data_IF_802799236803
#
_entry.id   IF_802799236803
#
_cell.length_a   1.000
_cell.length_b   1.000
_cell.length_c   1.000
_cell.angle_alpha   90.00
_cell.angle_beta   90.00
_cell.angle_gamma   90.00
#
_symmetry.space_group_name_H-M   'P 1'
#
loop_
_entity.id
_entity.type
_entity.pdbx_description
1 polymer ?
#
# COMPACT_ATOMS: atom_id res chain seq x y z
N UNK A 1 -5.11 -0.83 -13.77
CA UNK A 1 -4.50 -1.19 -12.35
C UNK A 1 -5.33 -2.27 -11.60
N UNK A 2 -4.44 -2.95 -10.86
CA UNK A 2 -4.94 -4.39 -10.29
C UNK A 2 -4.37 -3.92 -8.99
N UNK A 3 -5.95 -4.20 -8.02
CA UNK A 3 -5.42 -3.96 -6.34
C UNK A 3 -6.06 -4.56 -5.70
N UNK A 4 -5.51 -4.65 -4.10
CA UNK A 4 -6.70 -5.19 -3.17
C UNK A 4 -6.11 -5.06 -2.09
N UNK A 5 -6.60 -6.16 -0.65
CA UNK A 5 -6.32 -5.99 0.26
C UNK A 5 -4.81 -7.39 0.59
N UNK A 6 -4.17 -6.79 1.10
CA UNK A 6 -2.99 -8.16 1.58
C UNK A 6 -3.50 -8.46 3.29
N UNK A 7 -3.40 -9.57 2.98
CA UNK A 7 -4.54 -10.30 4.34
C UNK A 7 -3.11 -11.47 4.81
N UNK A 8 -2.40 -11.73 5.84
CA UNK A 8 -1.78 -12.45 6.53
C UNK A 8 -0.78 -12.26 5.18
N UNK A 9 0.05 -11.23 4.47
CA UNK A 9 1.21 -11.56 4.24
C UNK A 9 0.56 -11.80 2.54
N UNK A 10 -0.36 -11.96 2.16
CA UNK A 10 -1.00 -12.78 1.18
C UNK A 10 -1.95 -11.73 0.32
N UNK A 11 -1.58 -11.49 -1.21
CA UNK A 11 -2.39 -10.86 -1.89
C UNK A 11 -3.08 -11.94 -3.29
N UNK A 12 -4.28 -11.84 -3.61
CA UNK A 12 -4.61 -12.83 -4.16
C UNK A 12 -5.74 -12.19 -5.54
N UNK A 13 -5.44 -11.90 -6.70
CA UNK A 13 -6.86 -11.88 -7.59
C UNK A 13 -6.54 -12.96 -8.01
N UNK A 14 -8.65 -13.04 -8.91
CA UNK A 14 -9.02 -13.68 -9.61
C UNK A 14 -8.04 -13.65 -10.50
N UNK A 15 -7.82 -14.29 -11.31
CA UNK A 15 -7.33 -14.56 -12.68
C UNK A 15 -7.27 -13.68 -14.14
N UNK A 16 -9.12 -13.19 -13.96
CA UNK A 16 -8.98 -12.74 -14.81
C UNK A 16 -9.18 -10.64 -14.52
N UNK A 17 -8.75 -10.90 -13.37
CA UNK A 17 -8.38 -9.34 -12.61
C UNK A 17 -7.31 -9.15 -12.48
N UNK A 18 -6.18 -9.89 -12.80
CA UNK A 18 -4.81 -10.34 -12.68
C UNK A 18 -4.05 -9.26 -13.52
N UNK A 19 -2.94 -8.87 -13.55
CA UNK A 19 -2.13 -8.25 -14.47
C UNK A 19 -1.77 -8.66 -15.55
N UNK A 20 -1.92 -8.60 -17.06
CA UNK A 20 -1.25 -9.14 -18.29
C UNK A 20 0.16 -9.95 -18.05
N UNK A 21 0.33 -10.31 -18.71
CA UNK A 21 2.26 -10.28 -18.81
C UNK A 21 3.06 -9.44 -19.10
N UNK A 22 4.30 -9.32 -18.81
CA UNK A 22 5.35 -8.24 -19.53
C UNK A 22 5.35 -7.61 -17.37
N UNK A 23 6.16 -6.27 -17.68
CA UNK A 23 6.83 -5.88 -16.63
C UNK A 23 5.64 -4.96 -15.99
N UNK A 24 5.88 -5.31 -14.50
CA UNK A 24 4.71 -4.68 -13.80
C UNK A 24 5.49 -4.03 -12.17
N UNK A 25 5.24 -3.10 -12.06
CA UNK A 25 5.71 -2.24 -10.52
C UNK A 25 4.62 -2.59 -9.77
N UNK A 26 5.22 -3.52 -8.47
CA UNK A 26 4.04 -3.59 -8.05
C UNK A 26 4.30 -2.17 -6.28
N UNK A 27 3.09 -1.45 -6.00
CA UNK A 27 3.12 -0.65 -4.63
C UNK A 27 1.96 -1.24 -3.63
N UNK A 28 2.51 -1.28 -2.19
CA UNK A 28 2.05 -1.50 -0.93
C UNK A 28 1.89 -0.44 -0.44
N UNK A 29 0.77 -0.02 -0.24
CA UNK A 29 0.19 1.02 0.71
C UNK A 29 0.15 0.83 2.49
N UNK A 30 0.13 1.33 3.34
CA UNK A 30 -0.86 1.07 4.37
C UNK A 30 -0.51 2.45 5.57
N UNK A 31 -1.41 2.63 6.15
CA UNK A 31 -1.21 4.07 7.05
C UNK A 31 -1.23 2.89 8.16
N UNK A 32 -0.77 3.42 9.79
CA UNK A 32 -0.93 3.20 11.72
C UNK A 32 -0.77 4.68 11.91
N UNK A 33 -1.61 3.91 13.10
CA UNK A 33 -1.26 4.87 13.78
C UNK A 33 0.26 5.63 14.60
N UNK A 34 0.57 7.06 14.53
CA UNK A 34 2.13 7.07 15.21
C UNK A 34 1.69 7.30 16.69
N UNK A 35 0.70 7.16 17.46
CA UNK A 35 0.51 7.63 18.90
C UNK A 35 1.03 9.03 19.06
N UNK A 36 1.12 10.05 18.20
CA UNK A 36 0.69 10.94 18.49
C UNK A 36 -0.45 11.39 17.96
N UNK A 37 -1.15 12.74 18.99
CA UNK A 37 -1.84 13.69 18.64
C UNK A 37 -1.59 15.06 17.65
N UNK A 38 -2.18 15.52 16.63
CA UNK A 38 -2.38 16.68 15.64
C UNK A 38 -3.70 17.35 15.90
N UNK A 39 -3.16 18.70 16.26
CA UNK A 39 -4.01 19.72 15.79
C UNK A 39 -4.59 19.91 14.65
N UNK A 40 -5.39 19.70 13.50
CA UNK A 40 -6.48 19.96 12.55
C UNK A 40 -7.24 21.32 12.89
N UNK A 41 -6.62 22.05 11.92
CA UNK A 41 -7.20 23.94 12.17
C UNK A 41 -8.84 23.41 11.67
N UNK A 42 -9.43 24.28 11.93
CA UNK A 42 -11.16 24.47 11.84
C UNK A 42 -10.86 24.45 9.84
N UNK A 43 -12.37 24.05 9.36
CA UNK A 43 -12.68 23.53 8.07
C UNK A 43 -14.13 23.60 7.58
N UNK A 44 -14.13 23.46 6.65
CA UNK A 44 -16.11 23.44 6.28
C UNK A 44 -16.69 22.46 6.95
N UNK A 45 -16.14 21.38 7.53
CA UNK A 45 -16.66 20.18 7.92
C UNK A 45 -16.24 20.06 9.41
N UNK A 46 -15.24 20.78 10.27
CA UNK A 46 -15.47 20.74 11.30
C UNK A 46 -14.64 22.22 11.47
N UNK A 47 -15.58 23.26 11.89
CA UNK A 47 -16.10 24.78 12.19
C UNK A 47 -14.87 25.21 13.28
N UNK A 48 -14.74 24.08 14.53
CA UNK A 48 -14.03 24.20 15.99
C UNK A 48 -12.53 23.62 15.19
N UNK A 49 -12.09 22.94 14.18
CA UNK A 49 -10.74 22.37 14.60
C UNK A 49 -10.98 20.88 15.43
N UNK A 50 -10.11 20.08 15.23
CA UNK A 50 -9.85 19.00 15.60
C UNK A 50 -8.59 18.39 16.11
N UNK A 51 -8.74 17.61 17.18
CA UNK A 51 -7.26 16.77 17.76
C UNK A 51 -7.74 15.02 17.26
N UNK A 52 -6.75 14.63 16.60
CA UNK A 52 -6.80 13.53 15.57
C UNK A 52 -5.64 12.71 16.45
N UNK A 53 -5.44 11.80 16.41
CA UNK A 53 -4.27 10.59 15.87
C UNK A 53 -3.69 11.09 14.79
N UNK A 54 -2.32 10.90 14.95
CA UNK A 54 -1.50 11.33 13.10
C UNK A 54 -1.49 9.71 12.73
N UNK A 55 -1.76 9.99 11.47
CA UNK A 55 -1.64 8.57 10.61
C UNK A 55 -0.39 8.78 9.62
N UNK A 56 0.83 7.51 9.68
CA UNK A 56 1.57 7.66 9.33
C UNK A 56 1.98 6.46 8.17
N UNK A 57 2.95 6.28 7.59
CA UNK A 57 3.16 5.44 6.34
C UNK A 57 3.87 4.49 6.79
N UNK A 58 2.38 3.12 7.29
CA UNK A 58 3.26 1.95 8.07
C UNK A 58 4.20 1.02 6.94
N UNK A 59 4.56 1.27 5.49
CA UNK A 59 5.31 0.57 4.97
C UNK A 59 6.54 2.32 4.04
N UNK A 60 7.79 1.22 4.24
CA UNK A 60 8.77 2.08 3.53
C UNK A 60 8.53 2.42 2.34
N UNK A 61 9.09 3.53 1.76
CA UNK A 61 9.10 4.53 0.62
C UNK A 61 9.33 3.33 -0.23
N UNK A 62 10.70 2.59 -0.27
CA UNK A 62 11.05 1.97 -1.11
C UNK A 62 9.54 0.65 -1.71
N UNK A 63 8.96 0.26 -1.33
CA UNK A 63 7.96 -0.37 -1.31
C UNK A 63 6.53 0.12 -1.57
N UNK A 64 6.23 1.68 -1.78
CA UNK A 64 5.04 2.58 -1.93
C UNK A 64 5.31 2.70 -3.12
N UNK A 65 5.78 4.73 -2.32
CA UNK A 65 5.79 5.58 -3.66
C UNK A 65 6.91 5.76 -4.74
N UNK A 66 7.98 5.31 -4.31
CA UNK A 66 9.32 5.19 -4.65
C UNK A 66 9.39 3.55 -4.78
N UNK A 67 8.33 2.87 -4.75
CA UNK A 67 8.78 0.93 -5.16
C UNK A 67 9.76 0.67 -6.01
N UNK A 68 10.62 0.02 -5.36
CA UNK A 68 11.69 -0.83 -6.37
C UNK A 68 10.66 -2.49 -6.84
N UNK A 69 9.93 -2.92 -5.91
CA UNK A 69 9.16 -4.05 -6.45
C UNK A 69 9.00 -4.24 -7.76
N UNK A 70 9.83 -4.54 -8.55
CA UNK A 70 9.62 -5.06 -10.17
C UNK A 70 9.49 -6.35 -10.29
N UNK A 71 8.54 -7.30 -10.86
CA UNK A 71 8.76 -8.41 -11.38
C UNK A 71 8.33 -8.57 -12.97
N UNK A 72 8.79 -8.85 -13.89
CA UNK A 72 8.20 -9.83 -15.33
C UNK A 72 7.51 -10.84 -15.01
N UNK A 73 6.32 -11.15 -15.31
CA UNK A 73 4.77 -11.94 -15.33
C UNK A 73 5.16 -12.47 -16.89
N UNK A 74 5.55 -13.79 -16.53
CA UNK A 74 5.70 -14.70 -18.06
C UNK A 74 4.16 -15.67 -17.80
N UNK A 75 3.90 -15.28 -18.57
CA UNK A 75 2.80 -16.25 -19.11
C UNK A 75 2.32 -17.79 -18.92
N UNK A 76 1.84 -18.47 -18.26
CA UNK A 76 1.25 -17.90 -16.82
C UNK A 76 1.66 -18.29 -15.38
N UNK A 77 2.40 -17.60 -15.19
CA UNK A 77 2.70 -17.15 -13.20
C UNK A 77 1.77 -17.18 -12.70
N UNK A 78 1.24 -18.08 -11.50
CA UNK A 78 0.18 -17.76 -11.30
C UNK A 78 0.97 -17.29 -9.39
N UNK A 79 1.93 -16.70 -8.97
CA UNK A 79 3.01 -16.71 -8.21
C UNK A 79 3.96 -15.49 -7.93
N UNK A 80 3.86 -15.03 -7.36
CA UNK A 80 4.96 -13.89 -7.29
C UNK A 80 5.55 -13.49 -6.44
N UNK A 81 6.65 -13.78 -5.57
CA UNK A 81 6.90 -13.78 -4.21
C UNK A 81 7.99 -12.62 -3.76
N UNK A 82 8.06 -11.79 -2.86
CA UNK A 82 8.83 -10.47 -2.81
C UNK A 82 8.99 -10.42 -1.37
N UNK A 83 10.47 -10.76 -1.12
CA UNK A 83 11.32 -10.47 0.14
C UNK A 83 10.99 -8.98 0.72
N UNK A 84 10.48 -9.08 1.57
CA UNK A 84 10.26 -7.99 2.40
C UNK A 84 10.94 -7.63 3.66
N UNK A 85 12.06 -6.41 3.91
CA UNK A 85 12.23 -6.05 5.01
C UNK A 85 11.78 -5.18 5.58
N UNK A 86 11.58 -5.43 7.14
CA UNK A 86 11.21 -4.10 8.20
C UNK A 86 12.31 -3.61 8.26
N UNK A 87 12.88 -2.49 8.26
CA UNK A 87 14.21 -1.57 8.67
C UNK A 87 13.40 -1.05 10.30
#
# INVERSE_FOLDING_TARGET
MAGGRIENGIYQLAADAGPSAGQHVVRIAGKRKSGRKIQVPPDEYSPEGAVVEEMVDAVPARYGENSDLIRDIASPSTEINFELESQ
#
